data_IF_584529567497
#
_entry.id   IF_584529567497
#
_cell.length_a   1.000
_cell.length_b   1.000
_cell.length_c   1.000
_cell.angle_alpha   90.00
_cell.angle_beta   90.00
_cell.angle_gamma   90.00
#
_symmetry.space_group_name_H-M   'P 1'
#
loop_
_entity.id
_entity.type
_entity.pdbx_description
1 polymer ?
#
# COMPACT_ATOMS: atom_id res chain seq x y z
N UNK A 1 17.77 -19.27 -16.07
CA UNK A 1 16.26 -20.25 -15.55
C UNK A 1 15.89 -19.99 -17.03
N UNK A 2 15.27 -20.77 -17.54
CA UNK A 2 14.69 -21.14 -18.56
C UNK A 2 13.20 -20.30 -18.98
N UNK A 3 12.88 -18.79 -19.78
CA UNK A 3 12.16 -17.98 -19.74
C UNK A 3 10.62 -19.06 -20.12
N UNK A 4 10.64 -20.13 -19.90
CA UNK A 4 9.50 -21.20 -20.19
C UNK A 4 7.63 -20.02 -19.73
N UNK A 5 7.30 -20.08 -20.56
CA UNK A 5 5.60 -19.24 -20.14
C UNK A 5 4.93 -20.18 -19.13
N UNK A 6 4.64 -19.46 -17.93
CA UNK A 6 3.89 -20.72 -17.26
C UNK A 6 2.38 -21.23 -17.62
N UNK A 7 1.91 -22.33 -18.00
CA UNK A 7 0.68 -22.20 -17.85
C UNK A 7 -0.05 -21.30 -17.55
N UNK A 8 -1.20 -21.20 -18.37
CA UNK A 8 -2.69 -19.70 -17.86
C UNK A 8 -2.94 -20.32 -16.44
N UNK A 9 -3.03 -21.19 -16.16
CA UNK A 9 -3.32 -22.00 -14.63
C UNK A 9 -2.37 -21.85 -13.71
N UNK A 10 -1.29 -21.89 -13.81
CA UNK A 10 -0.10 -21.74 -13.50
C UNK A 10 0.36 -20.38 -13.05
N UNK A 11 0.14 -19.68 -14.04
CA UNK A 11 0.27 -18.07 -14.05
C UNK A 11 -1.24 -17.46 -13.22
N UNK A 12 -2.04 -18.23 -12.86
CA UNK A 12 -3.44 -17.68 -11.58
C UNK A 12 -2.75 -18.24 -10.33
N UNK A 13 -2.16 -19.24 -10.25
CA UNK A 13 -1.79 -20.14 -8.74
C UNK A 13 -0.80 -19.16 -7.91
N UNK A 14 0.06 -18.89 -9.46
CA UNK A 14 1.26 -18.30 -9.04
C UNK A 14 0.97 -16.75 -8.77
N UNK A 15 0.03 -15.73 -9.42
CA UNK A 15 -0.35 -14.72 -8.69
C UNK A 15 -0.97 -14.63 -7.47
N UNK A 16 -1.77 -15.36 -6.82
CA UNK A 16 -2.59 -15.89 -5.57
C UNK A 16 -1.24 -16.20 -4.72
N UNK A 17 0.05 -16.81 -4.87
CA UNK A 17 0.83 -17.05 -4.26
C UNK A 17 1.39 -15.74 -3.88
N UNK A 18 1.75 -15.21 -4.90
CA UNK A 18 3.10 -13.82 -4.90
C UNK A 18 1.97 -12.78 -4.23
N UNK A 19 0.46 -12.52 -4.00
CA UNK A 19 0.11 -11.99 -3.07
C UNK A 19 -0.28 -11.92 -1.90
N UNK A 20 -0.29 -13.50 -1.63
CA UNK A 20 0.24 -14.04 -0.24
C UNK A 20 1.62 -13.69 0.84
N UNK A 21 2.81 -13.77 -0.19
CA UNK A 21 3.92 -13.40 0.18
C UNK A 21 4.22 -12.10 0.22
N UNK A 22 3.48 -11.34 -1.09
CA UNK A 22 4.00 -10.07 -0.73
C UNK A 22 2.86 -9.26 0.72
N UNK A 23 1.75 -9.45 0.80
CA UNK A 23 1.21 -9.23 2.09
C UNK A 23 1.44 -10.07 3.36
N UNK A 24 2.16 -10.40 3.22
CA UNK A 24 3.19 -11.27 4.50
C UNK A 24 4.37 -10.17 4.74
N UNK A 25 5.14 -10.20 3.75
CA UNK A 25 6.26 -9.07 3.66
C UNK A 25 5.74 -8.06 4.15
N UNK A 26 4.18 -7.23 4.03
CA UNK A 26 4.48 -6.11 3.89
C UNK A 26 3.65 -6.09 5.95
N UNK A 27 3.25 -6.90 6.18
CA UNK A 27 3.03 -7.44 8.04
C UNK A 27 4.28 -7.67 8.55
N UNK A 28 5.51 -8.27 7.88
CA UNK A 28 6.51 -8.02 8.56
C UNK A 28 7.35 -7.11 8.90
N UNK A 29 7.16 -5.93 8.40
CA UNK A 29 7.57 -4.44 8.48
C UNK A 29 7.67 -3.98 10.14
N UNK A 30 6.25 -4.29 11.14
CA UNK A 30 6.64 -3.93 12.29
C UNK A 30 7.47 -4.84 12.76
N UNK A 31 7.54 -6.11 12.99
CA UNK A 31 8.57 -6.71 13.84
C UNK A 31 9.85 -6.80 13.53
N UNK A 32 10.01 -6.72 11.75
CA UNK A 32 11.64 -6.28 11.21
C UNK A 32 12.15 -4.85 12.04
N UNK A 33 10.93 -3.81 12.56
CA UNK A 33 11.35 -2.56 13.33
C UNK A 33 11.81 -2.97 14.19
N UNK A 34 11.08 -4.01 15.22
CA UNK A 34 11.15 -4.40 16.91
C UNK A 34 12.63 -5.34 17.30
N UNK A 35 12.61 -5.68 15.69
CA UNK A 35 13.91 -6.90 16.59
C UNK A 35 15.10 -5.80 15.18
N UNK A 36 15.12 -4.14 15.32
CA UNK A 36 15.85 -3.67 14.81
C UNK A 36 17.13 -3.93 13.52
N UNK A 37 16.29 -4.80 12.43
CA UNK A 37 16.58 -4.86 11.57
C UNK A 37 16.49 -4.21 10.65
N UNK A 38 16.02 -3.14 10.47
CA UNK A 38 15.40 -2.10 9.61
C UNK A 38 15.43 -0.55 11.07
N UNK A 39 16.15 0.17 9.92
CA UNK A 39 16.01 1.63 10.84
C UNK A 39 14.39 2.32 10.28
N UNK A 40 14.04 2.89 11.44
CA UNK A 40 12.85 3.98 11.44
C UNK A 40 12.61 4.72 10.23
N UNK A 41 13.96 4.94 9.43
CA UNK A 41 14.04 5.99 8.37
C UNK A 41 13.55 5.04 7.18
N UNK A 42 14.13 3.67 6.81
CA UNK A 42 14.08 2.58 5.93
C UNK A 42 12.68 2.61 6.10
N UNK A 43 11.74 2.43 7.72
CA UNK A 43 10.20 2.34 7.57
C UNK A 43 9.26 3.41 7.64
N UNK A 44 10.28 4.30 7.26
CA UNK A 44 9.26 5.65 6.84
C UNK A 44 8.31 5.50 6.39
N UNK A 45 7.29 6.16 5.89
CA UNK A 45 5.66 6.37 5.30
C UNK A 45 6.50 7.35 3.93
N UNK A 46 5.96 6.44 2.82
CA UNK A 46 6.39 7.31 1.72
C UNK A 46 5.21 7.98 1.03
N UNK A 47 5.29 9.40 0.33
CA UNK A 47 4.17 9.74 -0.31
C UNK A 47 4.25 9.44 -1.59
N UNK A 48 3.36 9.86 -2.56
CA UNK A 48 3.02 10.04 -3.78
C UNK A 48 4.29 10.40 -4.51
N UNK A 49 5.01 11.60 -4.03
CA UNK A 49 6.84 11.78 -5.02
C UNK A 49 7.65 10.85 -4.70
N UNK A 50 7.54 10.37 -3.54
CA UNK A 50 8.50 9.10 -2.87
C UNK A 50 7.93 7.88 -4.16
N UNK A 51 6.99 7.37 -4.12
CA UNK A 51 6.86 6.33 -4.99
C UNK A 51 7.08 6.81 -6.34
N UNK A 52 6.89 8.07 -6.90
CA UNK A 52 7.23 8.35 -8.45
C UNK A 52 8.76 7.99 -8.13
N UNK A 53 9.52 8.87 -7.45
CA UNK A 53 10.79 8.60 -7.29
C UNK A 53 11.70 7.03 -7.09
N UNK A 54 11.04 6.07 -6.53
CA UNK A 54 10.72 4.96 -6.93
C UNK A 54 10.71 4.17 -7.82
N UNK A 55 9.41 4.62 -8.05
CA UNK A 55 8.80 3.71 -9.45
C UNK A 55 9.43 4.49 -10.76
N UNK A 56 10.45 5.35 -10.96
CA UNK A 56 11.30 5.70 -12.32
C UNK A 56 12.52 5.15 -12.12
N UNK A 57 13.10 5.25 -10.67
CA UNK A 57 14.58 3.57 -11.30
C UNK A 57 14.28 2.51 -10.95
N UNK A 58 12.48 2.02 -10.66
CA UNK A 58 12.45 0.23 -11.10
C UNK A 58 12.19 0.30 -12.72
N UNK A 59 11.39 1.71 -13.23
CA UNK A 59 11.33 2.13 -15.07
C UNK A 59 12.36 1.60 -15.35
N UNK A 60 13.59 2.30 -15.40
CA UNK A 60 14.95 2.49 -15.48
C UNK A 60 15.69 1.26 -15.41
N UNK A 61 15.71 0.40 -14.19
CA UNK A 61 16.41 -0.99 -14.43
C UNK A 61 15.42 -1.96 -15.17
N UNK A 62 14.12 -2.16 -15.39
CA UNK A 62 12.98 -2.33 -16.60
C UNK A 62 13.66 -2.88 -17.33
N UNK A 63 13.83 -0.89 -18.43
CA UNK A 63 14.43 -0.95 -19.32
C UNK A 63 15.95 -1.42 -19.64
N UNK A 64 16.71 -1.19 -18.45
CA UNK A 64 18.14 -1.24 -18.83
C UNK A 64 18.59 -2.75 -19.01
N UNK A 65 17.75 -3.93 -17.94
CA UNK A 65 17.89 -4.99 -18.14
C UNK A 65 16.87 -5.97 -19.76
N UNK A 66 15.86 -5.00 -20.04
CA UNK A 66 15.16 -5.83 -20.80
C UNK A 66 13.86 -6.51 -19.87
N UNK A 67 13.99 -6.32 -18.58
CA UNK A 67 12.73 -7.30 -18.06
C UNK A 67 11.64 -6.32 -17.34
N UNK A 68 10.59 -6.58 -18.21
CA UNK A 68 9.33 -5.88 -17.49
C UNK A 68 9.08 -6.16 -16.27
N UNK A 69 8.81 -7.64 -15.73
CA UNK A 69 8.64 -7.89 -14.46
C UNK A 69 9.17 -7.37 -13.34
N UNK A 70 9.89 -6.47 -13.75
CA UNK A 70 10.53 -5.37 -12.49
C UNK A 70 9.57 -4.46 -12.17
N UNK A 71 9.20 -3.44 -13.26
CA UNK A 71 8.20 -2.85 -12.81
C UNK A 71 6.58 -2.97 -12.72
N UNK A 72 6.58 -4.26 -13.21
CA UNK A 72 5.21 -5.13 -13.31
C UNK A 72 5.15 -5.27 -11.33
N UNK A 73 6.16 -5.85 -11.06
CA UNK A 73 6.44 -6.29 -9.43
C UNK A 73 6.27 -4.86 -8.43
N UNK A 74 6.40 -3.92 -8.86
CA UNK A 74 6.76 -2.56 -8.53
C UNK A 74 5.17 -2.30 -8.23
N UNK A 75 4.41 -2.58 -9.46
CA UNK A 75 3.33 -1.79 -9.09
C UNK A 75 2.01 -2.79 -8.45
N UNK A 76 2.12 -4.20 -8.51
CA UNK A 76 1.85 -4.88 -8.07
C UNK A 76 1.82 -4.78 -6.78
N UNK A 77 3.23 -4.80 -5.78
CA UNK A 77 3.71 -4.37 -4.32
C UNK A 77 2.52 -2.72 -4.23
N UNK A 78 2.80 -1.96 -4.88
CA UNK A 78 2.03 -0.66 -4.93
C UNK A 78 0.56 -1.00 -4.99
N UNK A 79 -0.32 -1.66 -5.64
CA UNK A 79 -1.28 -2.29 -5.78
C UNK A 79 -1.72 -2.92 -4.42
N UNK A 80 -1.32 -3.98 -3.90
CA UNK A 80 -1.65 -4.57 -2.57
C UNK A 80 -1.74 -4.05 -1.11
N UNK A 81 -0.69 -3.23 -1.27
CA UNK A 81 -0.62 -1.79 -0.33
C UNK A 81 -1.53 -1.09 -0.42
N UNK A 82 -1.97 -0.46 -1.35
CA UNK A 82 -3.03 0.26 -1.55
C UNK A 82 -4.82 -0.66 -0.91
N UNK A 83 -4.57 -2.02 -1.38
CA UNK A 83 -5.45 -2.51 -1.35
C UNK A 83 -5.44 -3.31 0.04
N UNK A 84 -4.49 -3.12 0.54
CA UNK A 84 -4.46 -3.47 2.26
C UNK A 84 -5.14 -1.88 3.22
N UNK A 85 -4.17 -1.20 2.43
CA UNK A 85 -4.52 -0.04 3.52
C UNK A 85 -6.28 0.32 3.03
N UNK A 86 -6.31 0.37 2.03
CA UNK A 86 -8.00 0.77 2.02
C UNK A 86 -8.97 -0.30 2.93
N UNK A 87 -8.88 -1.68 3.38
CA UNK A 87 -8.88 -2.27 4.04
C UNK A 87 -8.81 -2.21 5.41
N UNK A 88 -8.04 -1.07 5.61
CA UNK A 88 -8.08 -0.93 7.37
C UNK A 88 -9.54 0.09 7.53
N UNK A 89 -9.75 -0.28 9.04
CA UNK A 89 -10.99 0.33 9.26
C UNK A 89 -10.99 1.90 9.72
N UNK A 90 -10.59 2.58 8.64
CA UNK A 90 -10.48 4.21 8.66
C UNK A 90 -11.53 4.95 8.49
N UNK A 91 -12.02 5.85 8.91
CA UNK A 91 -13.17 6.73 8.66
C UNK A 91 -12.98 7.14 6.85
N UNK A 92 -13.55 7.63 5.88
CA UNK A 92 -13.13 7.92 4.39
C UNK A 92 -12.23 6.38 3.68
N UNK A 93 -11.71 5.59 4.57
CA UNK A 93 -11.43 4.22 3.44
C UNK A 93 -13.23 3.75 3.49
N UNK A 94 -12.63 2.46 1.87
CA UNK A 94 -13.53 1.48 1.96
C UNK A 94 -13.80 0.00 3.26
N UNK A 95 -12.84 0.24 3.65
CA UNK A 95 -12.62 -0.75 4.93
C UNK A 95 -13.38 0.15 6.61
N UNK A 96 -13.27 1.31 6.42
CA UNK A 96 -14.08 2.26 7.26
C UNK A 96 -15.63 1.81 7.15
N UNK A 97 -16.12 2.35 5.85
CA UNK A 97 -17.60 2.33 5.63
C UNK A 97 -17.94 0.75 5.94
N UNK A 98 -16.98 -0.33 5.69
CA UNK A 98 -17.54 -2.17 6.15
C UNK A 98 -17.39 -1.94 7.87
N UNK A 99 -16.77 -1.20 8.42
CA UNK A 99 -16.86 -1.52 9.66
C UNK A 99 -18.03 -0.81 9.77
N UNK A 100 -18.43 0.28 9.65
CA UNK A 100 -19.69 1.01 9.63
C UNK A 100 -20.66 -0.16 9.53
N UNK A 101 -21.26 -0.85 8.18
CA UNK A 101 -22.25 -1.65 7.89
C UNK A 101 -21.90 -3.02 8.90
N UNK A 102 -20.84 -3.11 9.46
CA UNK A 102 -20.73 -4.40 10.14
C UNK A 102 -21.29 -3.98 11.63
N UNK A 103 -21.18 -2.72 11.85
CA UNK A 103 -21.14 -2.12 13.59
C UNK A 103 -22.89 -2.55 13.38
N UNK A 104 -23.62 -1.39 12.12
CA UNK A 104 -25.25 -1.48 11.91
C UNK A 104 -25.84 -3.02 12.31
N UNK A 105 -25.27 -4.10 11.28
CA UNK A 105 -26.04 -5.20 11.65
C UNK A 105 -25.50 -5.96 13.12
N UNK A 106 -24.36 -5.75 13.38
CA UNK A 106 -24.65 -6.16 15.16
C UNK A 106 -25.41 -5.60 16.05
N UNK A 107 -25.69 -4.10 15.89
CA UNK A 107 -26.44 -3.02 16.59
C UNK A 107 -27.98 -3.45 15.98
N UNK A 108 -28.36 -4.05 15.07
CA UNK A 108 -29.50 -3.69 14.32
C UNK A 108 -30.72 -2.36 14.23
N UNK A 109 -29.79 -1.44 14.24
CA UNK A 109 -30.33 0.40 13.82
C UNK A 109 -29.46 0.57 13.13
N UNK A 110 -30.02 1.17 11.82
CA UNK A 110 -29.16 2.52 10.84
C UNK A 110 -28.37 3.22 11.92
N UNK A 111 -27.38 3.54 11.11
CA UNK A 111 -26.18 4.73 11.93
C UNK A 111 -27.06 5.98 10.67
N UNK A 112 -27.33 7.01 11.14
CA UNK A 112 -28.15 8.24 10.77
C UNK A 112 -27.05 8.88 9.36
N UNK A 113 -27.44 8.80 8.27
CA UNK A 113 -26.30 9.38 6.90
C UNK A 113 -25.55 10.51 7.65
N UNK A 114 -25.93 11.01 8.28
CA UNK A 114 -25.29 12.79 8.39
C UNK A 114 -24.23 12.30 9.60
N UNK A 115 -24.56 11.66 10.21
CA UNK A 115 -23.56 10.85 11.20
C UNK A 115 -22.20 10.37 10.34
N UNK A 116 -22.49 9.36 10.12
CA UNK A 116 -21.43 8.25 8.94
C UNK A 116 -20.58 9.74 8.12
N UNK A 117 -21.58 10.56 7.30
CA UNK A 117 -20.99 11.47 6.78
C UNK A 117 -19.69 12.44 7.45
N UNK A 118 -20.30 13.05 8.36
CA UNK A 118 -19.38 13.57 8.95
C UNK A 118 -18.23 12.62 9.47
N UNK A 119 -18.03 11.69 10.09
CA UNK A 119 -17.28 10.61 10.37
C UNK A 119 -16.23 10.27 9.23
N UNK A 120 -16.98 10.49 8.08
CA UNK A 120 -16.05 10.28 6.89
C UNK A 120 -15.26 11.00 6.27
N UNK A 121 -16.00 12.52 6.58
CA UNK A 121 -15.58 13.89 5.98
C UNK A 121 -14.62 14.30 6.89
N UNK A 122 -14.07 13.62 8.27
CA UNK A 122 -13.61 14.07 9.65
C UNK A 122 -12.20 13.28 9.05
N UNK A 123 -12.62 11.80 8.87
CA UNK A 123 -11.64 10.81 8.20
C UNK A 123 -10.82 11.45 7.19
N UNK A 124 -11.63 12.00 5.88
CA UNK A 124 -10.90 12.31 4.72
C UNK A 124 -9.72 13.79 5.08
N UNK A 125 -9.98 14.64 5.88
CA UNK A 125 -9.54 15.93 5.58
C UNK A 125 -7.87 15.41 6.53
N UNK A 126 -8.38 14.31 7.53
CA UNK A 126 -7.14 13.70 8.75
C UNK A 126 -6.38 12.81 7.83
N UNK A 127 -6.92 12.49 7.37
CA UNK A 127 -5.90 11.23 6.00
C UNK A 127 -5.17 12.57 4.59
N UNK A 128 -5.76 13.51 4.62
CA UNK A 128 -4.88 14.61 3.32
C UNK A 128 -4.39 15.27 3.95
N UNK A 129 -4.35 15.37 5.21
CA UNK A 129 -3.27 16.56 5.85
C UNK A 129 -2.45 15.48 6.36
N UNK A 130 -2.28 14.61 7.03
CA UNK A 130 -1.39 13.76 6.92
C UNK A 130 -1.11 13.45 5.49
N UNK A 131 -1.35 13.26 4.57
CA UNK A 131 -0.77 12.99 2.95
C UNK A 131 0.29 14.26 3.18
N UNK A 132 -0.36 15.70 3.14
CA UNK A 132 0.09 16.66 2.47
C UNK A 132 1.90 16.86 3.06
N UNK A 133 1.65 16.00 4.90
CA UNK A 133 2.62 16.37 5.77
C UNK A 133 3.98 15.24 5.20
N UNK A 134 3.43 14.15 4.72
CA UNK A 134 4.27 12.99 4.12
C UNK A 134 5.11 13.73 2.66
N UNK A 135 3.84 14.00 1.94
CA UNK A 135 4.45 15.30 0.66
C UNK A 135 5.48 16.12 1.28
N UNK A 136 5.30 16.60 1.82
CA UNK A 136 6.04 18.25 2.07
C UNK A 136 7.61 17.25 2.78
N UNK A 137 7.12 16.23 3.39
CA UNK A 137 8.26 15.56 4.13
C UNK A 137 9.55 14.57 3.19
N UNK A 138 8.70 14.46 2.22
CA UNK A 138 9.80 14.02 1.11
C UNK A 138 10.37 14.59 0.24
N UNK A 139 9.81 15.71 -0.07
CA UNK A 139 10.31 16.96 -0.69
C UNK A 139 11.26 17.67 -0.10
N UNK A 140 11.36 17.80 1.48
CA UNK A 140 12.34 18.44 1.80
C UNK A 140 13.70 17.53 2.44
N UNK A 141 13.21 16.03 2.40
CA UNK A 141 14.05 14.79 2.81
C UNK A 141 14.04 13.99 1.62
N UNK A 142 14.82 14.37 0.14
CA UNK A 142 14.53 13.70 -0.68
C UNK A 142 14.78 11.95 -0.73
N UNK A 143 14.94 10.70 -1.04
CA UNK A 143 15.31 9.38 -0.68
C UNK A 143 16.48 9.68 -1.55
N UNK A 144 17.51 9.64 -0.61
CA UNK A 144 18.96 9.33 -1.11
C UNK A 144 19.16 7.66 -1.32
N UNK A 145 18.59 7.47 -2.63
CA UNK A 145 18.30 6.11 -3.07
C UNK A 145 20.13 5.35 -3.46
N UNK A 146 20.38 3.98 -3.15
CA UNK A 146 22.03 3.56 -2.94
C UNK A 146 21.84 3.78 -4.55
N UNK A 147 23.29 4.25 -4.89
CA UNK A 147 23.85 3.82 -6.27
C UNK A 147 24.03 2.24 -6.78
#
# INVERSE_FOLDING_TARGET
MTTAPLPFTDAISFGFQRIGETIGLIFEIPSRLMNQSISFEEARPVSIVGISQIGGQFLQESIENDQPTVILNFIAVISIALGITNLLPIPALDGGRILFVLIEIVRGKPITPEREGLIHLAGMIFLLSIGMLIILYDVLNPLTLPQ
#
